data_IF_560248401037
#
_entry.id   IF_560248401037
#
_cell.length_a   1.000
_cell.length_b   1.000
_cell.length_c   1.000
_cell.angle_alpha   90.00
_cell.angle_beta   90.00
_cell.angle_gamma   90.00
#
_symmetry.space_group_name_H-M   'P 1'
#
loop_
_entity.id
_entity.type
_entity.pdbx_description
1 polymer ?
#
# COMPACT_ATOMS: atom_id res chain seq x y z
N UNK A 1 -36.94 -0.05 63.27
CA UNK A 1 -36.35 -0.16 62.26
C UNK A 1 -36.07 1.43 61.64
N UNK A 2 -34.61 1.41 61.65
CA UNK A 2 -34.21 0.56 60.53
C UNK A 2 -32.46 -0.08 61.20
N UNK A 3 -32.05 -0.59 60.31
CA UNK A 3 -31.38 -1.68 60.43
C UNK A 3 -29.60 -0.95 60.28
N UNK A 4 -29.05 -1.48 61.36
CA UNK A 4 -27.43 -1.53 61.56
C UNK A 4 -26.83 -2.25 60.93
N UNK A 5 -26.11 -1.85 59.71
CA UNK A 5 -25.21 -2.81 58.85
C UNK A 5 -23.71 -2.79 59.33
N UNK A 6 -23.52 -3.40 59.75
CA UNK A 6 -21.83 -3.53 60.02
C UNK A 6 -21.31 -4.15 59.07
N UNK A 7 -20.46 -2.81 58.16
CA UNK A 7 -18.99 -3.33 57.34
C UNK A 7 -18.48 -4.10 58.09
N UNK A 8 -18.04 -5.30 57.12
CA UNK A 8 -16.96 -6.17 57.99
C UNK A 8 -16.10 -6.01 56.62
N UNK A 9 -15.01 -5.62 57.57
CA UNK A 9 -13.80 -5.65 56.97
C UNK A 9 -13.40 -6.66 56.48
N UNK A 10 -13.53 -6.69 55.22
CA UNK A 10 -12.34 -7.90 54.27
C UNK A 10 -11.07 -7.53 53.73
N UNK A 11 -9.76 -7.95 54.88
CA UNK A 11 -8.50 -8.20 54.36
C UNK A 11 -8.68 -8.83 53.40
N UNK A 12 -8.51 -8.69 52.13
CA UNK A 12 -7.97 -9.26 51.21
C UNK A 12 -6.49 -9.00 50.59
N UNK A 13 -5.88 -9.59 51.63
CA UNK A 13 -4.25 -9.92 51.27
C UNK A 13 -3.82 -9.94 49.79
N UNK A 14 -3.57 -9.61 48.96
CA UNK A 14 -2.91 -9.20 47.46
C UNK A 14 -1.76 -9.73 47.70
N UNK A 15 -1.20 -11.43 47.21
CA UNK A 15 -0.36 -11.50 47.34
C UNK A 15 0.22 -11.05 45.73
N UNK A 16 1.93 -10.53 46.09
CA UNK A 16 2.62 -9.66 44.69
C UNK A 16 2.35 -11.02 43.71
N UNK A 17 1.43 -10.50 42.43
CA UNK A 17 1.71 -10.56 41.31
C UNK A 17 3.25 -9.79 40.90
N UNK A 18 4.01 -11.06 40.43
CA UNK A 18 5.50 -10.73 40.31
C UNK A 18 5.40 -9.83 38.98
N UNK A 19 4.90 -9.62 37.88
CA UNK A 19 4.80 -8.78 36.60
C UNK A 19 4.21 -7.53 36.81
N UNK A 20 4.68 -6.30 36.52
CA UNK A 20 4.00 -4.79 36.46
C UNK A 20 3.93 -4.86 35.40
N UNK A 21 2.75 -4.05 34.87
CA UNK A 21 2.44 -3.42 33.39
C UNK A 21 3.40 -3.24 32.38
N UNK A 22 4.40 -2.67 33.16
CA UNK A 22 5.68 -2.27 32.25
C UNK A 22 6.85 -2.65 32.60
N UNK A 23 6.63 -4.08 33.03
CA UNK A 23 7.77 -4.63 32.43
C UNK A 23 8.35 -5.63 31.95
N UNK A 24 9.56 -5.52 31.07
CA UNK A 24 9.79 -6.34 29.97
C UNK A 24 11.71 -5.76 29.75
N UNK A 25 11.66 -7.06 28.91
CA UNK A 25 13.43 -6.62 28.66
C UNK A 25 13.48 -5.64 27.01
N UNK A 26 14.78 -4.97 27.55
CA UNK A 26 14.82 -3.58 26.32
C UNK A 26 16.11 -5.17 25.84
N UNK A 27 16.25 -5.10 24.59
CA UNK A 27 16.76 -5.51 23.40
C UNK A 27 17.28 -4.47 22.68
N UNK A 28 18.57 -4.30 22.87
CA UNK A 28 18.95 -2.90 22.08
C UNK A 28 19.20 -2.79 20.66
N UNK A 29 19.44 -3.94 20.38
CA UNK A 29 19.60 -5.11 18.71
C UNK A 29 18.09 -5.30 18.18
N UNK A 30 17.28 -4.91 19.05
CA UNK A 30 15.88 -5.22 18.57
C UNK A 30 15.49 -3.82 17.51
N UNK A 31 14.11 -4.05 17.13
CA UNK A 31 13.17 -3.28 16.49
C UNK A 31 12.14 -2.15 17.27
N UNK A 32 12.84 -2.65 18.55
CA UNK A 32 11.07 -2.11 19.33
C UNK A 32 11.42 0.08 19.48
N UNK A 33 10.35 0.15 20.23
CA UNK A 33 10.70 2.06 21.03
C UNK A 33 11.72 1.78 21.70
N UNK A 34 11.57 1.16 22.78
CA UNK A 34 12.87 1.31 23.38
C UNK A 34 13.90 1.22 23.24
N UNK A 35 14.76 0.26 22.11
CA UNK A 35 16.14 -0.25 22.05
C UNK A 35 16.42 1.43 20.65
N UNK A 36 15.19 1.99 20.17
CA UNK A 36 15.32 3.15 19.31
C UNK A 36 15.49 4.24 20.55
N UNK A 37 15.31 4.40 21.14
CA UNK A 37 15.11 5.53 22.34
C UNK A 37 16.41 5.17 23.11
N UNK A 38 16.91 4.51 23.23
CA UNK A 38 18.14 4.07 24.14
C UNK A 38 19.53 4.34 23.12
N UNK A 39 19.62 3.70 21.37
CA UNK A 39 20.47 4.31 20.12
C UNK A 39 20.13 5.92 20.43
N UNK A 40 19.33 5.81 20.10
CA UNK A 40 19.61 8.17 20.19
C UNK A 40 19.92 8.75 21.77
N UNK A 41 19.73 8.16 22.67
CA UNK A 41 20.62 8.44 24.13
C UNK A 41 21.77 8.55 24.12
N UNK A 42 22.16 6.97 23.46
CA UNK A 42 24.03 6.72 23.10
C UNK A 42 24.67 5.87 24.54
N UNK A 43 25.76 6.79 24.38
CA UNK A 43 26.47 6.01 25.89
C UNK A 43 26.91 7.53 26.32
N UNK A 44 27.31 6.91 28.11
CA UNK A 44 28.31 7.73 28.78
C UNK A 44 27.79 9.37 28.63
N UNK A 45 26.27 9.68 28.69
CA UNK A 45 25.49 10.21 28.80
C UNK A 45 24.88 10.61 30.36
N UNK A 46 25.08 12.08 30.79
CA UNK A 46 24.00 11.91 32.05
C UNK A 46 22.60 12.53 30.83
N UNK A 47 21.63 11.48 31.82
CA UNK A 47 20.17 11.68 31.48
C UNK A 47 18.95 11.63 32.06
N UNK A 48 17.73 12.35 32.01
CA UNK A 48 17.14 12.77 32.90
C UNK A 48 15.99 11.81 32.36
N UNK A 49 15.28 10.61 32.61
CA UNK A 49 14.54 9.88 32.31
C UNK A 49 13.23 10.15 32.77
N UNK A 50 12.09 10.92 32.30
CA UNK A 50 10.48 11.10 32.62
C UNK A 50 10.13 9.73 32.44
N UNK A 51 9.06 9.28 33.40
CA UNK A 51 8.35 8.08 33.45
C UNK A 51 9.11 6.96 33.37
N UNK A 52 10.26 6.68 34.68
CA UNK A 52 11.14 5.02 34.46
C UNK A 52 10.71 3.90 34.29
N UNK A 53 9.18 3.92 34.99
CA UNK A 53 8.57 3.13 35.53
C UNK A 53 9.79 2.14 36.45
N UNK A 54 9.63 0.85 36.26
CA UNK A 54 10.44 -0.09 37.37
C UNK A 54 11.93 0.12 37.05
N UNK A 55 12.46 0.69 35.97
CA UNK A 55 13.96 1.12 35.43
C UNK A 55 14.09 0.24 34.48
N UNK A 56 13.82 -0.33 33.47
CA UNK A 56 14.12 -1.09 32.14
C UNK A 56 15.00 -0.36 31.75
N UNK A 57 14.74 0.51 30.94
CA UNK A 57 15.53 1.32 29.87
C UNK A 57 16.63 1.84 31.02
N UNK A 58 16.43 2.68 32.29
CA UNK A 58 17.08 2.99 33.07
C UNK A 58 18.19 1.97 33.31
N UNK A 59 18.25 0.82 33.52
CA UNK A 59 19.10 -0.06 33.29
C UNK A 59 20.34 -0.62 32.47
N UNK A 60 19.43 -0.25 31.26
CA UNK A 60 20.53 -0.58 29.50
C UNK A 60 20.62 0.43 29.79
N UNK A 61 20.58 2.04 29.92
CA UNK A 61 21.19 3.03 29.40
C UNK A 61 22.48 2.88 30.92
N UNK A 62 22.28 3.04 32.29
CA UNK A 62 23.22 2.93 33.25
C UNK A 62 24.40 2.09 32.64
N UNK A 63 24.32 0.94 32.04
CA UNK A 63 25.15 -0.58 31.50
C UNK A 63 25.80 -0.20 30.02
N UNK A 64 25.39 1.37 29.55
CA UNK A 64 26.09 1.96 28.88
C UNK A 64 26.60 3.30 29.31
N UNK A 65 27.47 3.06 30.58
CA UNK A 65 27.88 4.24 30.93
C UNK A 65 27.29 5.66 31.18
N UNK A 66 25.85 5.62 30.69
CA UNK A 66 25.33 6.45 31.26
C UNK A 66 25.22 6.73 33.39
N UNK A 67 24.67 8.07 33.30
CA UNK A 67 24.35 8.26 34.65
C UNK A 67 22.90 8.84 34.15
N UNK A 68 21.81 8.07 35.50
CA UNK A 68 20.22 8.36 35.33
C UNK A 68 19.85 9.16 36.06
N UNK A 69 19.04 10.04 36.29
CA UNK A 69 18.23 10.80 36.91
C UNK A 69 17.10 10.29 36.64
N UNK A 70 16.10 9.98 37.52
CA UNK A 70 14.80 9.74 36.63
C UNK A 70 13.71 10.46 37.74
N UNK A 71 12.47 10.56 37.34
CA UNK A 71 11.02 10.92 37.93
C UNK A 71 10.02 9.86 37.45
N UNK A 72 9.13 9.47 38.58
CA UNK A 72 8.90 8.34 38.47
C UNK A 72 7.08 8.47 39.56
N UNK A 73 6.11 8.33 38.86
CA UNK A 73 4.49 8.84 39.30
C UNK A 73 4.48 7.71 40.47
N UNK A 74 4.78 6.48 40.15
CA UNK A 74 4.41 5.14 40.98
C UNK A 74 5.36 4.94 42.14
N UNK A 75 5.45 5.28 43.36
CA UNK A 75 6.21 4.75 44.73
C UNK A 75 6.55 3.65 44.61
N UNK A 76 6.04 2.24 43.93
CA UNK A 76 6.33 0.96 44.06
C UNK A 76 7.28 1.15 42.69
N UNK A 77 6.94 1.48 41.62
CA UNK A 77 7.88 1.12 40.78
C UNK A 77 8.90 2.02 40.94
N UNK A 78 9.06 3.10 41.28
CA UNK A 78 9.89 3.65 41.29
C UNK A 78 10.94 2.98 42.76
N UNK A 79 10.71 2.36 43.69
CA UNK A 79 11.38 1.51 44.43
C UNK A 79 12.15 0.55 43.58
N UNK A 80 11.41 -0.24 42.69
CA UNK A 80 11.76 -0.92 41.86
C UNK A 80 13.26 -0.77 40.69
N UNK A 81 13.21 0.95 40.25
CA UNK A 81 13.93 1.38 39.36
C UNK A 81 15.08 2.20 40.09
N UNK A 82 14.97 2.09 41.54
CA UNK A 82 16.32 3.11 42.38
C UNK A 82 17.28 2.42 42.01
N UNK A 83 17.49 0.77 42.09
CA UNK A 83 19.30 0.81 42.16
C UNK A 83 19.67 0.53 41.06
N UNK A 84 19.08 1.39 39.72
CA UNK A 84 19.54 1.79 38.54
C UNK A 84 19.93 3.10 38.21
N UNK A 85 19.52 4.26 39.14
CA UNK A 85 19.43 5.18 39.09
C UNK A 85 20.60 6.16 39.84
N UNK A 86 21.17 7.11 38.90
CA UNK A 86 22.11 7.71 39.86
C UNK A 86 21.26 8.65 41.42
N UNK A 87 20.41 9.21 40.90
CA UNK A 87 18.72 9.61 41.59
C UNK A 87 17.50 9.68 41.25
N UNK A 88 17.02 8.88 42.55
CA UNK A 88 15.32 9.07 41.46
C UNK A 88 14.70 9.79 42.62
N UNK A 89 13.80 10.22 42.15
CA UNK A 89 12.78 11.27 42.62
C UNK A 89 10.87 10.88 42.22
N UNK A 90 10.39 10.52 43.06
CA UNK A 90 9.00 9.87 43.20
C UNK A 90 8.23 11.56 43.19
N UNK A 91 7.39 11.48 42.09
CA UNK A 91 6.53 12.95 41.28
C UNK A 91 5.51 12.76 40.31
N UNK A 92 4.90 13.68 40.40
CA UNK A 92 3.54 13.70 39.50
C UNK A 92 4.17 15.20 38.50
N UNK A 93 4.71 14.66 37.36
CA UNK A 93 4.79 15.67 36.42
C UNK A 93 3.35 16.70 36.05
N UNK A 94 2.48 16.81 36.53
CA UNK A 94 1.34 17.56 36.60
C UNK A 94 1.78 18.60 37.07
N UNK A 95 1.98 18.27 38.51
CA UNK A 95 2.24 19.04 39.87
C UNK A 95 3.84 19.17 40.72
N UNK A 96 5.06 18.70 40.15
CA UNK A 96 5.87 18.27 40.54
C UNK A 96 6.89 19.75 39.92
N UNK A 97 7.09 20.83 40.91
CA UNK A 97 8.40 22.05 40.55
C UNK A 97 9.62 21.26 39.65
N UNK A 98 9.79 21.09 38.77
CA UNK A 98 11.05 20.78 38.60
C UNK A 98 12.60 21.82 39.06
N UNK A 99 12.23 22.85 39.40
CA UNK A 99 13.31 23.45 39.36
C UNK A 99 13.74 23.43 41.32
N UNK A 100 12.57 23.02 41.48
CA UNK A 100 12.90 22.20 43.62
C UNK A 100 13.55 21.15 43.09
N UNK A 101 13.11 19.89 42.57
CA UNK A 101 13.30 18.87 42.37
C UNK A 101 14.67 18.92 41.79
N UNK A 102 14.92 19.38 40.74
CA UNK A 102 16.44 19.00 40.02
C UNK A 102 17.32 19.95 40.55
N UNK A 103 17.10 21.16 41.14
CA UNK A 103 17.65 22.42 41.42
C UNK A 103 19.01 23.23 40.11
N UNK A 104 20.04 22.90 40.39
CA UNK A 104 20.86 23.34 39.59
C UNK A 104 21.19 22.33 37.98
N UNK A 105 20.67 21.02 37.99
CA UNK A 105 20.98 20.04 37.54
C UNK A 105 21.13 20.33 36.12
N UNK A 106 22.21 19.75 35.08
CA UNK A 106 22.25 20.02 33.66
C UNK A 106 22.38 18.58 33.37
N UNK A 107 21.42 18.44 32.14
CA UNK A 107 21.42 16.39 31.21
C UNK A 107 21.80 17.08 29.48
N UNK A 108 22.36 15.76 29.45
CA UNK A 108 23.35 15.76 28.21
C UNK A 108 21.68 15.33 27.11
N UNK A 109 21.14 14.44 28.06
CA UNK A 109 19.77 14.26 27.31
C UNK A 109 18.48 13.67 28.47
N UNK A 110 17.49 14.26 27.69
CA UNK A 110 16.18 14.50 28.26
C UNK A 110 15.58 13.48 27.92
N UNK A 111 15.15 12.09 28.26
CA UNK A 111 14.14 11.17 27.90
C UNK A 111 12.60 11.30 28.39
N UNK A 112 11.38 11.17 27.17
CA UNK A 112 9.77 10.80 27.97
C UNK A 112 9.34 9.89 26.81
N UNK A 113 10.05 8.69 27.03
CA UNK A 113 9.17 7.77 26.20
C UNK A 113 8.04 7.63 26.31
N UNK A 114 6.87 7.35 26.01
CA UNK A 114 5.68 7.22 26.08
C UNK A 114 5.15 7.98 27.67
N UNK A 115 5.51 9.25 27.72
CA UNK A 115 5.16 9.60 29.23
C UNK A 115 3.83 11.08 28.55
N UNK A 116 4.55 11.99 27.53
CA UNK A 116 3.82 12.98 27.29
C UNK A 116 2.01 12.85 26.79
N UNK A 117 1.54 11.31 26.35
CA UNK A 117 0.14 11.80 26.05
C UNK A 117 -0.64 11.12 27.76
N UNK A 118 0.31 11.22 28.52
CA UNK A 118 -0.60 11.17 29.45
C UNK A 118 -0.89 12.28 31.00
N UNK A 119 -0.03 13.26 29.97
CA UNK A 119 -0.20 14.86 30.83
C UNK A 119 -0.86 15.57 30.96
N UNK A 120 -1.66 16.48 31.23
CA UNK A 120 -2.64 17.46 31.03
C UNK A 120 -1.81 18.59 30.31
N UNK A 121 -1.16 19.17 30.42
CA UNK A 121 -0.51 20.20 29.36
C UNK A 121 1.35 19.59 29.26
N UNK A 122 1.43 18.74 28.26
CA UNK A 122 3.42 18.58 27.70
C UNK A 122 3.45 19.56 27.16
N UNK A 123 2.72 20.33 27.03
CA UNK A 123 3.82 21.63 26.43
C UNK A 123 4.34 22.31 27.54
N UNK A 124 3.56 22.99 29.06
CA UNK A 124 4.31 23.24 29.53
C UNK A 124 5.16 22.43 30.18
N UNK A 125 5.50 21.45 30.47
CA UNK A 125 6.52 20.61 30.66
C UNK A 125 7.72 20.32 29.71
N UNK A 126 7.43 20.13 28.00
CA UNK A 126 8.62 20.43 27.61
C UNK A 126 9.19 21.58 27.54
N UNK A 127 8.57 23.00 27.75
CA UNK A 127 9.14 24.21 27.97
C UNK A 127 10.03 24.11 29.15
N UNK A 128 9.44 23.78 30.15
CA UNK A 128 10.31 24.09 31.90
C UNK A 128 11.51 23.03 31.43
N UNK A 129 11.96 22.30 30.21
CA UNK A 129 12.55 20.85 30.86
C UNK A 129 13.56 21.90 30.02
N UNK A 130 13.42 22.54 28.91
CA UNK A 130 14.64 23.36 28.41
C UNK A 130 15.60 23.97 28.94
N UNK A 131 15.57 24.52 30.50
CA UNK A 131 16.72 24.87 31.34
C UNK A 131 17.39 23.62 31.59
N UNK A 132 17.24 22.94 31.87
CA UNK A 132 17.90 21.52 32.49
C UNK A 132 18.50 21.03 31.02
N UNK A 133 18.44 21.25 29.95
CA UNK A 133 19.55 20.94 29.07
C UNK A 133 20.62 21.26 29.29
N UNK A 134 22.35 21.02 29.01
CA UNK A 134 23.02 21.43 28.86
C UNK A 134 23.38 22.14 27.37
N UNK A 135 24.26 22.97 26.72
CA UNK A 135 24.50 23.73 25.50
C UNK A 135 24.73 22.13 24.70
N UNK A 136 23.64 22.39 23.66
CA UNK A 136 24.14 20.77 22.79
C UNK A 136 23.14 19.88 23.53
N UNK A 137 22.44 19.69 24.23
CA UNK A 137 21.76 18.56 24.86
C UNK A 137 20.23 18.70 24.16
N UNK A 138 19.89 17.68 24.03
CA UNK A 138 18.58 17.60 23.33
C UNK A 138 17.35 16.90 23.98
N UNK A 139 16.28 16.50 24.08
CA UNK A 139 14.70 15.48 24.43
C UNK A 139 14.97 14.71 23.25
N UNK A 140 14.92 13.30 23.63
CA UNK A 140 14.17 12.02 22.86
C UNK A 140 12.73 12.13 23.52
N UNK A 141 12.03 11.33 22.93
CA UNK A 141 10.69 11.63 23.45
C UNK A 141 10.20 10.67 21.90
N UNK A 142 8.95 9.39 22.71
CA UNK A 142 8.51 8.86 21.85
C UNK A 142 6.88 8.98 21.95
N UNK A 143 5.73 8.76 21.13
CA UNK A 143 4.48 9.53 21.39
C UNK A 143 3.76 8.49 20.38
N UNK A 144 3.00 7.60 20.90
CA UNK A 144 1.73 6.97 20.23
C UNK A 144 1.20 8.08 19.29
N UNK A 145 0.89 7.13 17.58
CA UNK A 145 0.17 7.82 16.83
C UNK A 145 -1.35 7.48 16.89
N UNK A 146 -2.27 8.17 17.20
CA UNK A 146 -3.51 7.97 16.86
C UNK A 146 -4.06 7.92 15.66
N UNK A 147 -3.37 8.25 14.41
CA UNK A 147 -3.77 8.21 13.14
C UNK A 147 -2.73 6.78 12.21
N UNK A 148 -3.16 5.98 13.36
CA UNK A 148 -2.59 4.09 13.20
C UNK A 148 -3.52 3.80 12.36
N UNK A 149 -3.67 3.02 10.70
CA UNK A 149 -4.54 2.17 10.33
C UNK A 149 -5.47 1.62 11.04
N UNK A 150 -5.05 0.57 12.21
CA UNK A 150 -6.13 0.45 13.47
C UNK A 150 -7.12 1.22 13.92
N UNK A 151 -7.00 2.45 14.62
CA UNK A 151 -7.51 3.50 14.88
C UNK A 151 -8.65 4.08 13.58
N UNK A 152 -8.16 4.56 12.72
CA UNK A 152 -8.92 4.67 11.35
C UNK A 152 -10.14 3.66 10.95
N UNK A 153 -9.58 2.16 11.23
CA UNK A 153 -10.93 1.59 10.74
C UNK A 153 -12.02 1.31 11.87
N UNK A 154 -11.29 1.20 13.17
CA UNK A 154 -12.35 1.70 14.07
C UNK A 154 -13.08 2.40 14.61
N UNK A 155 -12.74 3.57 14.04
CA UNK A 155 -13.15 5.03 14.15
C UNK A 155 -14.37 5.02 13.06
N UNK A 156 -13.69 4.49 11.88
CA UNK A 156 -15.05 3.81 10.82
C UNK A 156 -16.30 3.51 11.18
N UNK A 157 -15.87 1.87 12.29
CA UNK A 157 -16.94 1.48 12.88
C UNK A 157 -17.77 1.73 14.23
N UNK A 158 -17.73 2.85 14.15
CA UNK A 158 -17.77 3.93 15.32
C UNK A 158 -17.38 3.55 16.91
N UNK A 159 -16.33 3.11 16.47
CA UNK A 159 -15.45 2.86 17.95
C UNK A 159 -14.54 3.44 18.43
N UNK A 160 -14.40 3.56 19.73
CA UNK A 160 -13.15 4.19 20.59
C UNK A 160 -12.62 2.97 21.21
N UNK A 161 -12.28 2.13 21.16
CA UNK A 161 -12.17 1.37 22.50
C UNK A 161 -10.70 1.64 23.40
N UNK A 162 -11.42 2.34 24.39
CA UNK A 162 -10.14 2.63 25.16
C UNK A 162 -9.57 0.79 25.66
N UNK A 163 -8.21 1.01 25.75
CA UNK A 163 -7.48 -0.44 25.92
C UNK A 163 -6.62 -0.03 27.30
N UNK A 164 -6.02 -1.04 28.11
CA UNK A 164 -5.38 -1.01 29.04
C UNK A 164 -4.04 -0.59 28.50
N UNK A 165 -3.55 -1.28 27.40
CA UNK A 165 -1.97 -0.72 26.90
C UNK A 165 -2.17 -0.42 25.39
N UNK A 166 -1.33 0.29 25.11
CA UNK A 166 -1.38 1.00 23.52
C UNK A 166 -2.25 2.05 23.25
N UNK A 167 -1.96 2.07 22.11
CA UNK A 167 -2.60 3.86 21.26
C UNK A 167 -3.57 3.91 21.64
N UNK A 168 -4.26 3.31 22.18
CA UNK A 168 -6.00 3.71 23.26
C UNK A 168 -5.91 3.32 24.71
N UNK A 169 -4.71 3.60 25.06
CA UNK A 169 -4.43 3.29 26.79
C UNK A 169 -5.36 4.16 27.25
N UNK A 170 -6.29 3.91 28.06
CA UNK A 170 -6.84 4.45 29.11
C UNK A 170 -6.87 5.61 29.88
N UNK A 171 -5.63 5.78 29.90
CA UNK A 171 -4.79 6.89 30.72
C UNK A 171 -4.12 7.66 29.77
N UNK A 172 -4.60 7.70 28.99
CA UNK A 172 -3.77 8.76 27.60
C UNK A 172 -4.91 9.97 27.53
N UNK A 173 -4.57 11.32 28.46
CA UNK A 173 -5.41 13.00 27.93
C UNK A 173 -4.91 13.22 26.89
N UNK A 174 -4.24 13.01 25.84
CA UNK A 174 -3.74 13.78 24.40
C UNK A 174 -3.03 12.52 23.63
N UNK A 175 -3.87 12.73 22.66
CA UNK A 175 -3.40 12.20 21.22
C UNK A 175 -3.03 13.02 20.10
N UNK A 176 -2.27 12.25 19.72
CA UNK A 176 -1.14 12.95 18.73
C UNK A 176 -1.15 12.15 17.21
N UNK A 177 -1.03 13.18 16.20
CA UNK A 177 -0.69 12.57 14.42
C UNK A 177 1.12 13.27 14.71
N UNK A 178 1.58 13.14 13.34
CA UNK A 178 3.03 13.58 12.91
C UNK A 178 2.39 15.34 13.16
N UNK A 179 1.65 15.42 12.72
CA UNK A 179 1.18 17.15 12.43
C UNK A 179 1.05 17.87 14.00
N UNK A 180 0.34 17.27 14.87
CA UNK A 180 0.34 17.73 15.93
C UNK A 180 1.36 17.36 16.77
N UNK A 181 2.24 16.55 16.84
CA UNK A 181 3.31 15.84 17.18
C UNK A 181 4.26 17.62 16.95
N UNK A 182 4.52 17.87 15.65
CA UNK A 182 5.57 18.35 15.28
C UNK A 182 5.03 19.89 15.79
N UNK A 183 3.39 20.11 16.14
CA UNK A 183 3.23 21.37 16.94
C UNK A 183 3.75 21.53 18.36
N UNK A 184 3.83 20.42 18.65
CA UNK A 184 3.69 20.20 20.24
C UNK A 184 5.32 20.82 20.38
N UNK A 185 6.48 20.25 19.78
CA UNK A 185 7.48 20.79 19.43
C UNK A 185 7.61 22.30 19.45
N UNK A 186 7.47 22.49 18.06
CA UNK A 186 7.14 24.23 17.64
C UNK A 186 6.82 24.99 18.91
N UNK A 187 5.69 24.79 19.58
CA UNK A 187 4.87 25.51 20.59
C UNK A 187 5.79 25.09 21.77
N UNK A 188 6.33 24.44 22.08
CA UNK A 188 7.68 24.51 23.04
C UNK A 188 8.87 24.74 23.03
N UNK A 189 9.07 25.74 22.26
CA UNK A 189 10.12 26.42 21.62
C UNK A 189 11.85 24.90 21.13
N UNK A 190 11.29 23.95 20.44
CA UNK A 190 12.29 22.74 20.12
C UNK A 190 11.81 22.93 18.92
N UNK A 191 13.14 22.19 18.12
CA UNK A 191 12.99 21.82 16.68
C UNK A 191 13.38 20.38 16.68
N UNK A 192 12.98 19.28 16.22
CA UNK A 192 13.26 18.39 15.86
C UNK A 192 13.95 17.96 14.33
N UNK A 193 15.02 17.73 15.10
CA UNK A 193 16.10 17.08 14.00
C UNK A 193 16.73 15.56 13.68
N UNK A 194 15.91 14.52 14.35
CA UNK A 194 16.02 13.73 13.82
C UNK A 194 14.18 12.88 14.11
N UNK A 195 13.83 12.10 13.38
CA UNK A 195 12.24 11.45 13.68
C UNK A 195 12.16 10.34 12.97
N UNK A 196 12.24 9.29 13.87
CA UNK A 196 11.77 7.43 13.28
C UNK A 196 10.54 7.48 13.91
N UNK A 197 10.19 6.20 13.18
CA UNK A 197 9.39 5.81 13.41
C UNK A 197 9.06 4.07 13.70
N UNK A 198 8.28 3.79 14.94
CA UNK A 198 8.03 2.81 14.80
C UNK A 198 7.19 1.87 14.22
N UNK A 199 7.10 1.17 13.19
CA UNK A 199 5.97 0.69 12.59
C UNK A 199 5.45 -0.57 13.46
N UNK A 200 4.25 -0.88 12.85
CA UNK A 200 3.31 -2.27 13.31
C UNK A 200 1.92 -2.53 12.61
N UNK A 201 2.05 -3.36 11.77
CA UNK A 201 1.25 -3.55 10.81
C UNK A 201 -0.15 -3.43 11.55
N UNK A 202 -1.00 -2.94 10.57
CA UNK A 202 -2.59 -2.76 11.26
C UNK A 202 -3.12 -3.69 12.07
N UNK A 203 -3.26 -4.95 11.09
CA UNK A 203 -3.78 -6.11 12.12
C UNK A 203 -3.06 -6.81 13.38
N UNK A 204 -2.23 -6.36 13.47
CA UNK A 204 -0.86 -6.57 14.73
C UNK A 204 -1.05 -5.63 15.72
N UNK A 205 -1.67 -4.52 15.56
CA UNK A 205 -1.98 -3.57 16.75
C UNK A 205 -3.14 -4.38 18.01
N UNK A 206 -3.59 -4.04 19.00
CA UNK A 206 -4.15 -4.35 19.98
C UNK A 206 -5.25 -3.56 20.19
N UNK A 207 -5.33 -2.29 19.05
CA UNK A 207 -7.16 -1.73 18.17
C UNK A 207 -7.37 -3.01 17.56
N UNK A 208 -8.85 -3.62 18.02
CA UNK A 208 -9.78 -4.18 17.31
C UNK A 208 -10.42 -3.56 16.40
N UNK A 209 -10.98 -4.10 15.15
CA UNK A 209 -11.63 -3.18 14.13
C UNK A 209 -12.37 -4.64 13.45
N UNK A 210 -13.23 -5.09 12.76
CA UNK A 210 -13.83 -5.92 11.71
C UNK A 210 -13.41 -5.85 10.68
N UNK A 211 -12.14 -6.80 10.39
CA UNK A 211 -11.77 -7.19 9.12
C UNK A 211 -12.62 -7.47 7.83
N UNK A 212 -13.98 -8.19 8.04
CA UNK A 212 -14.43 -8.45 7.41
C UNK A 212 -15.31 -7.46 6.70
N UNK A 213 -15.82 -6.09 7.63
CA UNK A 213 -16.26 -5.28 7.11
C UNK A 213 -15.15 -3.93 6.31
N UNK A 214 -13.97 -4.21 6.05
CA UNK A 214 -13.04 -3.73 5.60
C UNK A 214 -12.99 -3.88 4.06
N UNK A 215 -13.04 -3.30 3.38
CA UNK A 215 -12.81 -3.06 1.89
C UNK A 215 -11.39 -3.73 1.19
N UNK A 216 -10.96 -4.36 0.66
CA UNK A 216 -9.87 -4.93 0.56
C UNK A 216 -8.88 -3.83 -0.23
N UNK A 217 -9.33 -3.14 -0.78
CA UNK A 217 -8.79 -1.71 -1.54
C UNK A 217 -8.39 -0.54 -0.55
N UNK A 218 -9.11 -0.56 0.69
CA UNK A 218 -9.37 0.32 1.56
C UNK A 218 -8.24 -0.47 2.64
N UNK A 219 -8.11 -1.52 2.84
CA UNK A 219 -6.96 -2.07 3.48
C UNK A 219 -6.12 -2.24 3.08
N UNK A 220 -5.49 -2.28 1.66
CA UNK A 220 -4.74 -1.77 1.03
C UNK A 220 -3.85 -0.44 0.69
N UNK A 221 -4.92 -0.01 0.67
CA UNK A 221 -4.76 1.81 0.80
C UNK A 221 -3.54 2.70 1.77
N UNK A 222 -4.09 1.46 3.11
CA UNK A 222 -4.10 1.94 4.53
C UNK A 222 -3.02 1.64 4.88
N UNK A 223 -2.38 -0.13 4.46
CA UNK A 223 -1.25 -0.58 4.57
C UNK A 223 -0.45 -0.41 3.70
N UNK A 224 -0.29 0.28 2.96
CA UNK A 224 0.68 1.26 1.90
C UNK A 224 0.78 2.60 2.59
N UNK A 225 0.09 2.96 2.96
CA UNK A 225 0.26 4.68 3.70
C UNK A 225 1.43 4.33 5.28
N UNK A 226 2.64 5.07 5.63
CA UNK A 226 3.16 5.04 6.09
C UNK A 226 2.81 5.61 7.12
N UNK A 227 1.99 6.38 7.05
CA UNK A 227 1.35 6.91 8.38
C UNK A 227 0.86 5.96 9.40
N UNK A 228 -0.50 5.34 8.36
CA UNK A 228 -1.48 3.82 8.49
C UNK A 228 -0.57 2.91 9.53
N UNK A 229 1.12 3.00 9.05
CA UNK A 229 1.70 1.74 9.38
C UNK A 229 3.00 2.29 11.17
N UNK A 230 2.45 3.71 11.29
CA UNK A 230 3.32 3.85 12.12
C UNK A 230 2.53 3.97 13.38
N UNK A 231 3.21 3.10 14.46
CA UNK A 231 2.72 3.08 15.41
C UNK A 231 3.03 3.73 16.58
N UNK A 232 4.04 4.71 16.50
CA UNK A 232 4.44 5.21 17.63
C UNK A 232 5.47 6.36 16.82
N UNK A 233 5.79 7.41 17.02
CA UNK A 233 6.96 8.41 16.79
C UNK A 233 8.27 8.41 17.65
N UNK A 234 9.39 8.28 17.56
CA UNK A 234 10.30 8.74 18.39
C UNK A 234 11.17 9.95 17.52
N UNK A 235 11.39 11.61 18.63
CA UNK A 235 12.05 12.63 18.29
C UNK A 235 13.56 12.63 18.76
N UNK A 236 14.33 13.04 17.87
CA UNK A 236 15.44 14.08 18.92
C UNK A 236 15.01 14.99 18.65
N UNK A 237 15.30 15.92 19.63
CA UNK A 237 14.38 17.52 19.60
C UNK A 237 15.98 18.36 20.05
N UNK A 238 15.84 19.07 19.50
CA UNK A 238 16.88 20.24 20.01
C UNK A 238 16.49 21.49 20.63
N UNK A 239 16.29 22.21 21.80
CA UNK A 239 15.55 23.31 22.10
C UNK A 239 15.93 24.39 21.47
N UNK A 240 15.02 25.49 21.04
CA UNK A 240 15.60 26.69 20.22
C UNK A 240 16.36 27.75 21.27
N UNK A 241 17.38 28.27 20.47
CA UNK A 241 17.91 29.43 21.46
C UNK A 241 16.84 30.53 21.83
N UNK A 242 16.73 31.43 22.53
CA UNK A 242 15.66 32.63 22.80
C UNK A 242 16.32 33.48 21.72
N UNK A 243 17.53 33.44 21.97
CA UNK A 243 18.26 34.63 20.76
C UNK A 243 17.59 33.61 19.13
N UNK A 244 16.65 34.15 18.40
CA UNK A 244 16.23 34.28 16.90
C UNK A 244 15.55 33.11 16.86
N UNK A 245 14.98 32.32 18.25
CA UNK A 245 13.79 31.30 17.90
C UNK A 245 12.72 32.19 16.62
N UNK A 246 12.72 33.19 17.59
CA UNK A 246 11.48 34.17 16.23
C UNK A 246 11.37 34.12 15.10
N UNK A 247 12.82 34.01 14.46
CA UNK A 247 12.95 33.89 13.05
C UNK A 247 13.18 32.52 12.89
N UNK A 248 13.68 31.43 13.40
CA UNK A 248 14.14 29.86 13.08
C UNK A 248 12.09 29.60 13.19
N UNK A 249 11.74 29.78 14.05
CA UNK A 249 10.19 28.92 13.91
C UNK A 249 9.06 29.53 12.80
N UNK A 250 8.99 30.58 11.75
CA UNK A 250 8.60 30.85 10.83
C UNK A 250 9.00 30.01 9.61
N UNK A 251 10.69 29.95 9.64
CA UNK A 251 11.50 29.49 8.63
C UNK A 251 11.25 27.78 8.83
N UNK A 252 10.94 26.83 9.86
CA UNK A 252 10.65 25.56 9.91
C UNK A 252 9.24 25.37 9.43
N UNK A 253 8.01 26.42 9.94
CA UNK A 253 6.75 25.88 9.21
C UNK A 253 6.99 26.33 7.63
N UNK A 254 7.89 27.40 7.29
CA UNK A 254 7.20 27.27 5.84
C UNK A 254 8.21 26.18 4.98
N UNK A 255 9.14 26.01 5.58
CA UNK A 255 9.95 24.57 5.20
C UNK A 255 9.28 23.23 5.31
N UNK A 256 8.41 23.01 6.49
CA UNK A 256 7.52 21.58 7.16
C UNK A 256 6.20 22.13 5.60
N UNK A 257 6.05 23.36 5.78
CA UNK A 257 4.60 23.23 4.53
C UNK A 257 4.89 23.38 3.48
N UNK A 258 6.38 23.65 2.55
CA UNK A 258 6.69 23.23 1.51
C UNK A 258 7.11 21.81 1.37
N UNK A 259 7.73 21.30 2.31
CA UNK A 259 8.20 19.76 2.40
C UNK A 259 6.44 18.67 2.24
N UNK A 260 5.76 19.61 2.77
CA UNK A 260 4.38 18.98 2.43
C UNK A 260 3.31 19.16 1.07
N UNK A 261 3.67 20.44 0.68
CA UNK A 261 3.55 20.52 -0.69
C UNK A 261 3.90 19.52 -1.58
N UNK A 262 5.14 19.19 -1.50
CA UNK A 262 5.70 18.59 -2.63
C UNK A 262 5.75 17.47 -2.07
N UNK A 263 5.64 16.67 -0.89
CA UNK A 263 4.90 15.30 -1.10
C UNK A 263 3.40 14.56 -1.30
N UNK A 264 2.61 16.28 -1.60
CA UNK A 264 1.05 16.24 -1.97
C UNK A 264 1.09 15.90 -3.15
N UNK A 265 2.18 16.57 -4.10
CA UNK A 265 2.33 16.93 -5.25
C UNK A 265 2.83 15.60 -5.98
N UNK A 266 3.76 14.95 -5.58
CA UNK A 266 4.53 13.44 -5.51
C UNK A 266 3.78 12.72 -5.58
N UNK A 267 3.02 12.53 -4.66
CA UNK A 267 1.64 11.41 -4.50
C UNK A 267 0.69 11.58 -5.65
N UNK A 268 0.03 12.70 -6.34
CA UNK A 268 -0.83 13.15 -6.96
C UNK A 268 -0.09 12.83 -8.42
N UNK A 269 0.62 13.02 -8.36
CA UNK A 269 2.08 12.28 -9.61
C UNK A 269 1.80 11.00 -9.65
N UNK A 270 2.39 10.33 -8.47
CA UNK A 270 2.23 8.88 -8.52
C UNK A 270 0.64 8.49 -9.15
N UNK A 271 0.10 8.55 -8.56
CA UNK A 271 -1.24 8.42 -8.55
C UNK A 271 -1.92 8.35 -10.13
N UNK A 272 -1.19 9.56 -10.59
CA UNK A 272 -1.34 9.80 -11.82
C UNK A 272 -0.45 9.18 -12.82
N UNK A 273 0.31 8.88 -12.93
CA UNK A 273 1.02 7.84 -13.44
C UNK A 273 0.90 6.08 -13.43
N UNK A 274 -0.18 5.91 -12.36
CA UNK A 274 -0.55 4.12 -12.11
C UNK A 274 -1.46 4.16 -13.01
N UNK A 275 -2.59 5.06 -12.76
CA UNK A 275 -3.67 5.48 -14.18
C UNK A 275 -3.32 5.32 -15.12
N UNK A 276 -2.17 6.22 -15.68
CA UNK A 276 -2.10 6.07 -16.86
C UNK A 276 -1.46 4.72 -17.28
N UNK A 277 -0.77 3.99 -16.34
CA UNK A 277 0.34 2.78 -16.82
C UNK A 277 -1.06 1.91 -16.64
N UNK A 278 -2.78 1.99 -15.94
CA UNK A 278 -3.70 1.07 -15.85
C UNK A 278 -4.26 1.26 -17.62
N UNK A 279 -4.70 2.65 -18.13
CA UNK A 279 -5.12 2.85 -19.23
C UNK A 279 -4.10 2.14 -20.48
N UNK A 280 -3.09 2.42 -20.25
CA UNK A 280 -2.00 2.03 -21.29
C UNK A 280 -1.92 0.22 -21.24
N UNK A 281 -2.04 -0.82 -20.15
CA UNK A 281 -2.31 -1.78 -19.86
C UNK A 281 -3.41 -2.20 -20.73
N UNK A 282 -4.78 -1.20 -20.19
CA UNK A 282 -5.62 -2.07 -20.97
C UNK A 282 -5.79 -1.55 -22.69
N UNK A 283 -5.20 -0.66 -22.92
CA UNK A 283 -5.25 -0.68 -24.24
C UNK A 283 -4.23 -1.42 -25.03
N UNK A 284 -3.35 -2.11 -24.75
CA UNK A 284 -2.41 -2.92 -24.51
C UNK A 284 -3.22 -4.58 -25.04
N UNK A 285 -4.08 -4.83 -24.07
CA UNK A 285 -5.29 -6.22 -24.39
C UNK A 285 -6.10 -5.79 -25.67
N UNK A 286 -6.64 -4.54 -25.84
CA UNK A 286 -7.36 -4.48 -26.47
C UNK A 286 -7.00 -4.40 -28.01
N UNK A 287 -5.30 -4.31 -28.07
CA UNK A 287 -4.95 -4.48 -29.51
C UNK A 287 -3.82 -5.62 -29.41
N UNK A 288 -3.91 -6.28 -28.51
CA UNK A 288 -3.25 -7.92 -28.58
C UNK A 288 -4.72 -8.92 -29.40
N UNK A 289 -6.19 -8.78 -28.44
CA UNK A 289 -7.31 -9.03 -28.76
C UNK A 289 -7.66 -8.64 -30.20
N UNK A 290 -7.60 -7.31 -30.76
CA UNK A 290 -7.98 -7.28 -32.31
C UNK A 290 -6.81 -7.90 -33.14
N UNK A 291 -5.59 -8.00 -32.74
CA UNK A 291 -4.53 -8.94 -33.54
C UNK A 291 -4.54 -10.23 -33.53
N UNK A 292 -5.63 -10.20 -32.33
CA UNK A 292 -5.46 -12.23 -32.69
C UNK A 292 -6.94 -12.29 -33.50
N UNK A 293 -7.65 -11.75 -33.43
CA UNK A 293 -8.93 -11.58 -34.35
C UNK A 293 -8.77 -11.65 -35.73
N UNK A 294 -7.90 -10.47 -36.20
CA UNK A 294 -7.18 -10.12 -37.37
C UNK A 294 -6.43 -11.14 -38.07
N UNK A 295 -5.92 -12.26 -36.83
CA UNK A 295 -4.82 -13.18 -37.71
C UNK A 295 -5.94 -14.32 -38.17
N UNK A 296 -6.68 -14.59 -37.33
CA UNK A 296 -7.69 -15.85 -37.59
C UNK A 296 -8.89 -15.23 -39.07
N UNK A 297 -9.21 -14.01 -39.07
CA UNK A 297 -9.62 -13.86 -40.13
C UNK A 297 -8.53 -14.05 -41.43
N UNK A 298 -7.31 -14.00 -41.61
CA UNK A 298 -6.03 -13.14 -42.20
C UNK A 298 -6.67 -15.19 -42.43
N UNK A 299 -6.38 -16.28 -41.70
CA UNK A 299 -6.36 -17.30 -41.77
C UNK A 299 -7.47 -18.38 -42.58
N UNK A 300 -8.67 -17.55 -41.95
CA UNK A 300 -9.83 -18.08 -42.56
C UNK A 300 -10.49 -17.58 -43.96
N UNK A 301 -9.44 -16.80 -44.75
CA UNK A 301 -9.54 -16.29 -45.84
C UNK A 301 -7.94 -16.86 -46.76
N UNK A 302 -7.38 -17.44 -46.10
CA UNK A 302 -6.07 -18.12 -46.79
C UNK A 302 -6.99 -19.31 -46.87
N UNK A 303 -7.27 -20.02 -46.12
CA UNK A 303 -8.37 -21.40 -46.09
C UNK A 303 -9.48 -21.01 -47.67
N UNK A 304 -9.96 -20.25 -47.26
CA UNK A 304 -10.93 -20.23 -48.59
C UNK A 304 -10.53 -20.18 -50.01
N UNK A 305 -9.19 -19.53 -50.05
CA UNK A 305 -8.68 -19.11 -50.88
C UNK A 305 -8.00 -20.48 -51.80
N UNK A 306 -7.68 -21.02 -50.75
CA UNK A 306 -7.22 -22.46 -51.19
C UNK A 306 -8.37 -23.47 -51.90
N UNK A 307 -9.64 -23.25 -51.04
CA UNK A 307 -10.68 -23.67 -51.82
C UNK A 307 -10.86 -23.46 -53.00
N UNK A 308 -11.32 -22.47 -53.19
CA UNK A 308 -11.84 -22.05 -54.41
C UNK A 308 -11.02 -22.16 -55.80
N UNK A 309 -9.39 -22.26 -55.34
CA UNK A 309 -8.13 -22.46 -55.94
C UNK A 309 -8.34 -23.89 -56.67
N UNK A 310 -9.04 -24.71 -55.66
CA UNK A 310 -9.55 -26.31 -56.30
C UNK A 310 -10.45 -26.10 -57.30
N UNK A 311 -11.78 -25.76 -56.26
CA UNK A 311 -12.56 -25.49 -57.07
C UNK A 311 -12.85 -24.74 -58.50
N UNK A 312 -12.16 -23.98 -58.84
CA UNK A 312 -11.10 -23.52 -60.05
C UNK A 312 -10.78 -24.40 -60.67
N UNK A 313 -9.97 -25.41 -60.64
CA UNK A 313 -8.98 -26.53 -61.32
C UNK A 313 -10.21 -27.25 -61.80
N UNK A 314 -11.07 -27.98 -60.62
CA UNK A 314 -12.26 -29.00 -60.92
C UNK A 314 -12.89 -28.24 -62.60
N UNK A 315 -13.80 -27.09 -62.05
CA UNK A 315 -14.88 -26.41 -63.01
C UNK A 315 -13.82 -26.36 -64.66
N UNK A 316 -12.52 -25.93 -64.47
CA UNK A 316 -11.52 -25.79 -65.75
C UNK A 316 -11.50 -27.07 -66.03
N UNK A 317 -10.87 -28.59 -65.71
CA UNK A 317 -10.96 -29.59 -66.00
C UNK A 317 -12.21 -30.37 -66.54
N UNK A 318 -13.42 -30.06 -65.70
CA UNK A 318 -14.84 -30.15 -66.14
C UNK A 318 -15.12 -29.55 -67.92
N UNK A 319 -14.72 -28.35 -67.74
CA UNK A 319 -15.07 -27.72 -69.49
C UNK A 319 -14.36 -28.24 -70.08
N UNK A 320 -12.99 -28.80 -70.23
CA UNK A 320 -11.84 -29.65 -70.95
C UNK A 320 -12.19 -31.09 -71.61
N UNK A 321 -12.93 -31.76 -70.31
CA UNK A 321 -13.96 -32.88 -70.87
C UNK A 321 -15.32 -32.43 -71.36
N UNK A 322 -15.61 -31.45 -71.31
CA UNK A 322 -17.27 -31.15 -72.35
C UNK A 322 -16.63 -30.43 -73.45
N UNK A 323 -15.66 -30.22 -73.44
CA UNK A 323 -15.04 -29.53 -74.68
C UNK A 323 -14.57 -30.65 -75.64
N UNK A 324 -14.03 -31.92 -75.34
CA UNK A 324 -13.60 -33.57 -76.03
C UNK A 324 -14.57 -34.06 -76.51
N UNK A 325 -15.83 -33.93 -75.97
CA UNK A 325 -16.63 -34.47 -75.63
C UNK A 325 -17.89 -33.51 -77.12
N UNK A 326 -17.70 -32.65 -77.27
CA UNK A 326 -18.28 -31.60 -77.95
C UNK A 326 -17.72 -32.23 -79.56
N UNK A 327 -16.39 -32.12 -79.14
CA UNK A 327 -15.28 -32.35 -80.27
C UNK A 327 -15.24 -33.99 -80.85
N UNK A 328 -16.00 -34.72 -80.04
CA UNK A 328 -16.03 -35.61 -80.47
C UNK A 328 -18.00 -36.06 -81.34
N UNK A 329 -18.81 -35.76 -80.58
CA UNK A 329 -19.60 -35.33 -81.50
C UNK A 329 -19.76 -34.68 -83.19
N UNK A 330 -18.88 -33.46 -82.67
CA UNK A 330 -18.82 -32.78 -84.16
C UNK A 330 -18.13 -34.15 -85.23
N UNK A 331 -17.19 -34.82 -84.49
CA UNK A 331 -16.25 -35.88 -85.66
C UNK A 331 -17.16 -36.67 -86.24
N UNK A 332 -18.81 -37.48 -85.21
CA UNK A 332 -19.63 -38.23 -85.68
C UNK A 332 -20.52 -38.09 -86.39
N UNK A 333 -21.15 -37.00 -86.19
CA UNK A 333 -21.87 -35.97 -87.31
C UNK A 333 -21.31 -35.73 -88.71
N UNK A 334 -19.87 -35.43 -88.53
CA UNK A 334 -19.42 -34.94 -90.02
C UNK A 334 -19.20 -36.49 -90.27
N UNK A 335 -18.45 -37.88 -90.27
CA UNK A 335 -18.60 -38.97 -90.33
C UNK A 335 -20.13 -39.84 -90.98
N UNK A 336 -21.21 -38.93 -90.07
CA UNK A 336 -22.58 -39.55 -90.67
C UNK A 336 -22.93 -38.81 -91.92
N UNK A 337 -22.59 -37.37 -91.58
CA UNK A 337 -22.97 -36.50 -93.38
C UNK A 337 -21.95 -36.92 -93.95
N UNK A 338 -20.85 -37.61 -93.83
CA UNK A 338 -20.07 -38.07 -95.16
C UNK A 338 -20.81 -39.41 -95.36
N UNK A 339 -20.98 -40.82 -94.39
CA UNK A 339 -21.50 -41.66 -95.04
C UNK A 339 -22.98 -41.12 -95.76
N UNK A 340 -23.87 -40.82 -95.46
CA UNK A 340 -25.02 -40.11 -96.02
C UNK A 340 -24.45 -39.63 -97.28
N UNK A 341 -23.73 -38.71 -97.28
CA UNK A 341 -23.17 -37.86 -99.22
C UNK A 341 -22.61 -39.47 -100.15
N UNK A 342 -22.10 -40.54 -99.31
CA UNK A 342 -21.65 -41.60 -100.26
C UNK A 342 -22.77 -42.66 -100.43
N UNK A 343 -23.58 -42.93 -99.34
CA UNK A 343 -24.86 -43.65 -99.68
C UNK A 343 -25.72 -42.72 -100.86
N UNK A 344 -26.00 -41.85 -100.45
CA UNK A 344 -26.68 -41.21 -101.89
C UNK A 344 -26.15 -40.78 -103.32
N UNK A 345 -24.55 -40.69 -103.31
CA UNK A 345 -24.29 -40.95 -104.92
C UNK A 345 -23.98 -42.48 -105.57
N UNK A 346 -23.76 -43.63 -104.33
CA UNK A 346 -24.63 -44.31 -104.80
C UNK A 346 -25.82 -44.90 -105.02
N UNK A 347 -26.81 -44.38 -104.62
CA UNK A 347 -28.18 -44.16 -105.02
C UNK A 347 -28.34 -43.47 -106.40
N UNK A 348 -27.61 -42.18 -106.15
CA UNK A 348 -27.51 -41.88 -108.07
C UNK A 348 -26.62 -42.77 -108.91
N UNK A 349 -25.76 -43.21 -108.61
CA UNK A 349 -25.60 -44.21 -109.21
C UNK A 349 -26.10 -45.39 -110.10
N UNK A 350 -27.10 -46.24 -109.42
CA UNK A 350 -28.11 -47.18 -109.49
C UNK A 350 -29.67 -46.67 -109.68
N UNK A 351 -29.80 -45.69 -110.16
CA UNK A 351 -31.18 -45.16 -110.78
C UNK A 351 -30.83 -44.88 -112.21
N UNK A 352 -32.04 -45.36 -113.10
CA UNK A 352 -31.91 -45.33 -114.39
C UNK A 352 -32.09 -43.64 -114.79
N UNK A 353 -31.60 -43.19 -115.91
CA UNK A 353 -31.25 -41.56 -116.39
C UNK A 353 -32.60 -40.89 -116.26
N UNK A 354 -33.76 -41.62 -116.06
CA UNK A 354 -35.67 -40.90 -116.10
C UNK A 354 -35.66 -40.46 -114.05
N UNK A 355 -35.61 -41.50 -113.51
CA UNK A 355 -35.26 -41.54 -111.85
C UNK A 355 -34.98 -40.08 -111.23
N UNK A 356 -33.35 -39.85 -111.61
CA UNK A 356 -32.62 -38.89 -111.09
C UNK A 356 -33.15 -37.50 -110.92
N UNK A 357 -33.97 -37.03 -112.30
CA UNK A 357 -34.42 -36.09 -112.55
C UNK A 357 -35.36 -35.31 -111.45
N UNK A 358 -36.10 -36.28 -110.80
CA UNK A 358 -37.47 -36.16 -109.43
C UNK A 358 -36.82 -36.09 -108.53
N UNK A 359 -35.76 -36.69 -108.18
CA UNK A 359 -34.75 -36.84 -106.89
C UNK A 359 -34.33 -35.05 -106.53
N UNK A 360 -33.64 -34.58 -107.47
CA UNK A 360 -32.83 -33.55 -107.70
C UNK A 360 -33.95 -32.16 -107.41
N UNK A 361 -35.26 -32.74 -107.66
CA UNK A 361 -36.06 -31.37 -107.51
C UNK A 361 -36.23 -31.43 -105.83
N UNK A 362 -36.92 -32.34 -105.23
CA UNK A 362 -37.02 -32.67 -103.54
C UNK A 362 -35.86 -31.74 -102.65
N UNK A 363 -34.54 -32.55 -103.47
CA UNK A 363 -33.45 -32.27 -102.23
C UNK A 363 -33.05 -30.48 -102.33
N UNK A 364 -33.91 -30.02 -103.71
CA UNK A 364 -33.12 -28.47 -103.64
C UNK A 364 -34.73 -27.42 -102.83
N UNK A 365 -35.60 -28.49 -102.23
CA UNK A 365 -36.61 -27.97 -101.51
C UNK A 365 -36.45 -27.90 -99.78
N UNK A 366 -35.94 -29.25 -99.55
CA UNK A 366 -35.38 -29.50 -98.56
C UNK A 366 -33.73 -28.54 -97.58
N UNK A 367 -32.84 -27.79 -98.50
CA UNK A 367 -32.33 -26.78 -97.76
C UNK A 367 -32.38 -25.63 -98.05
N UNK A 368 -33.84 -25.38 -97.81
CA UNK A 368 -34.04 -23.86 -97.06
C UNK A 368 -33.83 -23.90 -95.86
#
# INVERSE_FOLDING_TARGET
>A
MPETVALSESKVDREADDETRYDFAVDVDSQSAHAKTVRLVGRDKRVLELGCASGHMTQVLRDRGCRVVAIELDPVMANRARPHCERLIVGDLDRLDLSEALGDDRFDVIVAADVLAHLKDPWAVLRSLKRFLRPGGYAVVSLPNVAHGSVRLALLEGQFPYKELGLLESTHLRFFTLRSLTRLFEESDFAITHLERQELMIDRSEVTFNKDNVPPELFESLASDPESRTYQYLVEAHPLPEEGKDWIKPHLRDLAGREQEAREALAACERKAERTAAEMRQALSEVRDRHAEIVKQLDAMTLRERELRVELVDAHDQLLRHDDELMGHIRELTAQRNQLAARFERLRRSLPGKTYRGLKKILNMARG
#
